data_IF_951868733742
#
_entry.id   IF_951868733742
#
_cell.length_a   1.000
_cell.length_b   1.000
_cell.length_c   1.000
_cell.angle_alpha   90.00
_cell.angle_beta   90.00
_cell.angle_gamma   90.00
#
_symmetry.space_group_name_H-M   'P 1'
#
loop_
_entity.id
_entity.type
_entity.pdbx_description
1 polymer ?
#
# COMPACT_ATOMS: atom_id res chain seq x y z
N UNK A 1 -3.16 -16.66 5.48
CA UNK A 1 -4.29 -17.36 4.02
C UNK A 1 -5.07 -16.17 3.54
N UNK A 2 -5.11 -16.04 2.00
CA UNK A 2 -6.07 -15.14 1.66
C UNK A 2 -6.91 -16.33 0.36
N UNK A 3 -8.22 -15.44 0.49
CA UNK A 3 -9.05 -16.83 -0.14
C UNK A 3 -9.64 -16.21 -1.39
N UNK A 4 -10.55 -16.24 -2.56
CA UNK A 4 -11.54 -15.91 -3.52
C UNK A 4 -12.76 -15.33 -2.41
N UNK A 5 -13.10 -14.24 -2.93
CA UNK A 5 -14.17 -13.45 -2.47
C UNK A 5 -13.81 -12.86 -0.92
N UNK A 6 -12.83 -12.87 -0.55
CA UNK A 6 -12.87 -12.27 0.66
C UNK A 6 -12.49 -10.81 0.53
N UNK A 7 -11.97 -9.96 1.47
CA UNK A 7 -11.49 -8.57 1.47
C UNK A 7 -10.33 -9.04 2.50
N UNK A 8 -9.33 -8.91 1.35
CA UNK A 8 -7.84 -8.98 2.13
C UNK A 8 -7.37 -6.96 2.71
N UNK A 9 -7.63 -7.60 3.40
CA UNK A 9 -6.91 -5.79 4.51
C UNK A 9 -5.43 -5.30 5.55
N UNK A 10 -5.20 -4.75 4.58
CA UNK A 10 -3.84 -3.99 5.05
C UNK A 10 -3.29 -3.14 5.74
N UNK A 11 -2.53 -3.03 6.58
CA UNK A 11 -2.52 -1.41 7.18
C UNK A 11 -0.89 -1.25 6.95
N UNK A 12 -0.71 -0.08 6.12
CA UNK A 12 0.71 0.35 6.10
C UNK A 12 1.05 1.67 6.75
N UNK A 13 1.98 2.20 7.24
CA UNK A 13 2.41 2.61 8.43
C UNK A 13 3.92 3.08 8.07
N UNK A 14 4.05 4.06 7.69
CA UNK A 14 5.72 4.80 6.98
C UNK A 14 5.65 6.28 8.17
N UNK A 15 6.84 6.04 9.00
CA UNK A 15 7.28 7.14 10.35
C UNK A 15 8.49 7.72 9.75
N UNK A 16 9.02 8.87 9.61
CA UNK A 16 9.68 9.88 9.50
C UNK A 16 10.38 9.87 10.42
N UNK A 17 11.16 8.94 11.23
CA UNK A 17 11.97 9.01 12.42
C UNK A 17 13.47 10.06 12.04
N UNK A 18 13.68 10.52 11.87
CA UNK A 18 14.67 11.82 11.25
C UNK A 18 14.06 13.16 11.75
N UNK A 19 15.29 13.94 11.90
CA UNK A 19 15.09 15.17 12.87
C UNK A 19 14.95 16.57 11.54
N UNK A 20 14.58 15.50 10.34
CA UNK A 20 14.83 16.35 9.42
C UNK A 20 13.20 16.27 8.32
N UNK A 21 12.31 17.31 7.45
CA UNK A 21 11.95 16.76 6.47
C UNK A 21 12.54 15.78 5.23
N UNK A 22 11.48 14.67 5.25
CA UNK A 22 11.96 13.87 3.87
C UNK A 22 11.11 14.31 2.88
N UNK A 23 11.70 14.44 1.08
CA UNK A 23 10.80 14.97 0.48
C UNK A 23 10.97 14.20 -0.66
N UNK A 24 9.91 14.05 -1.29
CA UNK A 24 9.23 13.48 -2.78
C UNK A 24 9.21 11.91 -2.26
N UNK A 25 8.26 11.61 -1.08
CA UNK A 25 7.69 10.03 -0.65
C UNK A 25 6.91 9.59 -1.67
N UNK A 26 6.95 8.67 -2.39
CA UNK A 26 6.31 7.83 -2.80
C UNK A 26 5.92 6.13 -2.17
N UNK A 27 4.96 5.92 -1.72
CA UNK A 27 4.67 4.80 -1.12
C UNK A 27 3.84 3.91 -2.18
N UNK A 28 4.47 2.60 -2.51
CA UNK A 28 3.58 1.50 -3.45
C UNK A 28 3.50 0.15 -2.31
N UNK A 29 2.02 -0.52 -2.63
CA UNK A 29 1.87 -1.63 -2.05
C UNK A 29 1.44 -2.78 -3.08
N UNK A 30 1.94 -3.40 -3.57
CA UNK A 30 1.54 -4.71 -4.47
C UNK A 30 1.70 -5.92 -3.75
N UNK A 31 0.44 -6.77 -4.51
CA UNK A 31 0.54 -8.12 -3.76
C UNK A 31 0.96 -8.93 -4.82
N UNK A 32 2.31 -9.69 -4.57
CA UNK A 32 2.56 -10.72 -5.71
C UNK A 32 2.49 -12.37 -5.64
N UNK A 33 1.77 -12.79 -6.36
CA UNK A 33 1.45 -14.56 -6.23
C UNK A 33 2.40 -14.92 -7.40
N UNK A 34 2.37 -16.17 -7.20
CA UNK A 34 3.54 -17.06 -8.33
C UNK A 34 3.06 -17.00 -9.89
N UNK A 35 2.12 -16.53 -9.72
CA UNK A 35 1.52 -16.33 -11.56
C UNK A 35 1.18 -14.45 -11.44
N UNK A 36 0.71 -13.92 -10.66
CA UNK A 36 0.58 -12.04 -10.80
C UNK A 36 1.46 -11.20 -10.09
N UNK A 37 0.90 -10.10 -10.57
CA UNK A 37 1.28 -8.83 -9.57
C UNK A 37 -0.07 -8.12 -9.90
N UNK A 38 -0.37 -7.92 -8.01
CA UNK A 38 -1.69 -7.18 -8.50
C UNK A 38 -0.97 -5.92 -7.55
N UNK A 39 -1.12 -4.29 -7.97
CA UNK A 39 -1.79 -2.89 -7.30
C UNK A 39 -2.32 -3.46 -6.31
N UNK A 40 -2.22 -3.22 -4.98
CA UNK A 40 -3.23 -3.32 -4.17
C UNK A 40 -3.20 -1.50 -3.72
N UNK A 41 -2.32 -0.88 -3.80
CA UNK A 41 -2.67 0.22 -3.34
C UNK A 41 -3.09 1.18 -4.95
N UNK A 42 -4.81 1.74 -4.80
CA UNK A 42 -5.64 2.27 -5.90
C UNK A 42 -5.14 4.13 -5.53
N UNK A 43 -4.40 4.26 -4.17
CA UNK A 43 -3.98 5.63 -4.10
C UNK A 43 -2.49 5.27 -4.25
N UNK A 44 -1.71 5.95 -5.09
CA UNK A 44 -0.25 5.94 -5.17
C UNK A 44 -0.22 7.09 -3.70
N UNK A 45 0.11 7.12 -2.25
CA UNK A 45 0.50 7.85 -1.60
C UNK A 45 2.02 8.49 -1.87
N UNK A 46 1.61 9.70 -3.00
CA UNK A 46 2.86 10.63 -2.83
C UNK A 46 2.42 11.85 -1.99
N UNK A 47 3.83 11.81 -1.39
CA UNK A 47 3.86 13.19 -0.29
C UNK A 47 4.95 13.72 -1.02
N UNK A 48 4.79 15.33 -1.47
CA UNK A 48 5.76 16.28 -1.48
C UNK A 48 6.91 16.50 -0.21
N UNK A 49 6.28 16.29 0.97
CA UNK A 49 7.05 16.66 2.13
C UNK A 49 6.30 16.11 3.21
N UNK A 50 6.97 14.87 3.88
CA UNK A 50 6.71 14.24 5.11
C UNK A 50 7.70 14.80 6.38
N UNK A 51 7.13 15.51 7.43
CA UNK A 51 7.62 16.62 8.28
C UNK A 51 8.57 15.34 8.94
N UNK A 52 9.43 16.10 10.19
CA UNK A 52 9.88 14.97 11.04
C UNK A 52 8.98 14.65 12.18
N UNK A 53 9.05 13.08 12.40
CA UNK A 53 8.11 12.54 13.28
C UNK A 53 6.93 12.19 13.36
N UNK A 54 6.73 12.58 11.66
CA UNK A 54 5.18 12.47 11.32
C UNK A 54 5.30 10.74 10.43
N UNK A 55 3.93 10.59 10.32
CA UNK A 55 3.49 9.57 9.93
C UNK A 55 2.72 9.48 8.79
N UNK A 56 2.69 8.61 7.75
CA UNK A 56 1.81 7.76 6.89
C UNK A 56 1.04 6.97 7.51
N UNK A 57 -0.16 6.87 7.30
CA UNK A 57 -0.97 5.57 7.68
C UNK A 57 -1.79 5.31 7.03
N UNK A 58 -2.18 4.36 6.64
CA UNK A 58 -3.07 3.62 5.16
C UNK A 58 -4.02 2.52 5.20
N UNK A 59 -5.31 2.45 5.42
CA UNK A 59 -5.61 1.24 5.55
C UNK A 59 -6.07 0.99 3.68
N UNK A 60 -5.41 -0.34 3.45
CA UNK A 60 -5.49 -0.95 2.19
C UNK A 60 -6.76 -1.90 2.67
N UNK A 61 -7.98 -1.96 1.81
CA UNK A 61 -8.76 -2.80 1.58
C UNK A 61 -8.58 -3.23 0.00
N UNK A 62 -8.65 -4.58 -0.45
CA UNK A 62 -8.58 -5.46 -1.41
C UNK A 62 -9.50 -6.64 -1.74
N UNK A 63 -10.49 -6.61 -2.31
CA UNK A 63 -11.25 -7.64 -3.04
C UNK A 63 -10.48 -8.71 -4.03
N UNK A 64 -10.65 -9.71 -2.84
CA UNK A 64 -9.38 -10.88 -3.83
C UNK A 64 -10.93 -11.43 -4.80
N UNK A 65 -10.51 -11.33 -5.99
CA UNK A 65 -11.32 -11.65 -7.07
C UNK A 65 -10.54 -12.56 -7.74
N UNK A 66 -11.37 -13.31 -8.70
CA UNK A 66 -10.99 -14.13 -9.35
C UNK A 66 -10.56 -13.89 -10.71
N UNK A 67 -9.31 -14.15 -10.69
CA UNK A 67 -8.11 -13.14 -11.89
C UNK A 67 -8.18 -14.06 -13.00
N UNK A 68 -9.27 -14.07 -13.52
CA UNK A 68 -9.48 -14.58 -15.12
C UNK A 68 -10.49 -13.85 -15.99
N UNK A 69 -9.68 -13.33 -17.41
CA UNK A 69 -9.87 -13.11 -18.95
C UNK A 69 -10.97 -14.28 -19.38
N UNK A 70 -12.17 -14.05 -19.29
CA UNK A 70 -12.99 -14.91 -19.85
C UNK A 70 -13.57 -14.13 -21.53
#
# INVERSE_FOLDING_TARGET
TIYLGEIFSSYLCVHNGSNQAVRNVSVKADLQTSSQNLRLSNKHVNIEELPSDEIIDEVIHHEVKEIGTH
#
